data_IF_869760157583
#
_entry.id   IF_869760157583
#
_cell.length_a   1.000
_cell.length_b   1.000
_cell.length_c   1.000
_cell.angle_alpha   90.00
_cell.angle_beta   90.00
_cell.angle_gamma   90.00
#
_symmetry.space_group_name_H-M   'P 1'
#
loop_
_entity.id
_entity.type
_entity.pdbx_description
1 polymer ?
#
# COMPACT_ATOMS: atom_id res chain seq x y z
N UNK A 1 4.62 11.34 8.09
CA UNK A 1 5.46 9.81 8.00
C UNK A 1 6.68 9.95 8.11
N UNK A 2 7.60 9.46 9.56
CA UNK A 2 9.06 10.06 9.70
C UNK A 2 9.62 8.34 9.00
N UNK A 3 10.62 8.23 8.55
CA UNK A 3 11.23 6.95 8.26
C UNK A 3 10.70 6.58 6.89
N UNK A 4 9.89 6.93 6.15
CA UNK A 4 9.54 6.20 5.12
C UNK A 4 10.85 5.06 4.47
N UNK A 5 11.97 5.74 4.29
CA UNK A 5 13.08 5.42 3.26
C UNK A 5 13.97 4.28 4.38
N UNK A 6 13.36 4.26 5.73
CA UNK A 6 13.80 3.12 6.80
C UNK A 6 13.07 1.84 6.35
N UNK A 7 13.64 0.99 6.04
CA UNK A 7 12.25 -0.29 5.75
C UNK A 7 12.42 -1.49 6.89
N UNK A 8 11.64 -2.06 7.04
CA UNK A 8 11.85 -3.30 8.06
C UNK A 8 10.56 -3.47 8.98
N UNK A 9 10.54 -4.28 9.90
CA UNK A 9 9.59 -4.33 10.95
C UNK A 9 8.84 -2.88 11.49
N UNK A 10 7.39 -2.82 11.13
CA UNK A 10 6.38 -2.30 11.94
C UNK A 10 5.12 -2.55 12.90
N UNK A 11 5.60 -2.59 13.99
CA UNK A 11 4.68 -2.67 15.02
C UNK A 11 3.22 -2.24 14.87
N UNK A 12 1.88 -2.33 14.80
CA UNK A 12 0.99 -1.98 14.82
C UNK A 12 -0.08 -2.59 15.29
N UNK A 13 -0.76 -1.85 16.11
CA UNK A 13 -2.17 -1.79 17.02
C UNK A 13 -3.49 -1.82 16.22
N UNK A 14 -3.48 -1.89 14.77
CA UNK A 14 -4.33 -1.13 13.60
C UNK A 14 -5.40 -2.65 13.90
N UNK A 15 -5.31 -3.81 13.35
CA UNK A 15 -6.02 -4.82 13.35
C UNK A 15 -5.80 -5.99 14.49
N UNK A 16 -5.36 -6.15 15.14
CA UNK A 16 -4.81 -7.20 16.31
C UNK A 16 -3.60 -6.26 16.72
N UNK A 17 -3.55 -6.67 18.28
CA UNK A 17 -2.33 -6.48 19.13
C UNK A 17 -1.42 -7.65 18.79
N UNK A 18 0.00 -6.67 18.58
CA UNK A 18 1.47 -7.79 17.52
C UNK A 18 1.34 -7.93 16.73
N UNK A 19 0.46 -7.29 16.01
CA UNK A 19 0.33 -7.38 14.08
C UNK A 19 1.90 -6.48 13.69
N UNK A 20 2.38 -7.81 13.29
CA UNK A 20 4.19 -6.98 12.75
C UNK A 20 3.80 -6.70 11.35
N UNK A 21 3.80 -5.51 10.53
CA UNK A 21 4.10 -5.63 9.06
C UNK A 21 5.76 -5.00 8.57
N UNK A 22 5.81 -5.61 7.78
CA UNK A 22 7.16 -5.15 6.82
C UNK A 22 6.97 -4.46 5.96
N UNK A 23 7.40 -3.31 6.19
CA UNK A 23 7.47 -1.88 5.87
C UNK A 23 8.85 -2.23 4.44
N UNK A 24 8.05 -1.75 3.35
CA UNK A 24 8.86 -1.51 2.06
C UNK A 24 8.57 -0.87 1.32
N UNK A 25 9.61 -0.24 0.78
CA UNK A 25 9.23 1.42 -0.34
C UNK A 25 8.78 0.73 -1.70
N UNK A 26 7.91 1.69 -2.49
CA UNK A 26 7.22 1.21 -3.58
C UNK A 26 8.45 0.38 -4.41
N UNK A 27 9.73 1.92 -4.31
CA UNK A 27 11.07 0.90 -5.20
C UNK A 27 11.36 -0.41 -5.36
N UNK A 28 11.61 -0.50 -3.68
CA UNK A 28 11.83 -2.58 -3.32
C UNK A 28 10.67 -3.10 -3.76
N UNK A 29 9.96 -3.17 -3.79
CA UNK A 29 8.36 -3.85 -3.87
C UNK A 29 8.35 -4.37 -6.01
N UNK A 30 8.46 -3.05 -6.55
CA UNK A 30 8.19 -3.04 -8.31
C UNK A 30 9.38 -4.17 -8.18
N UNK A 31 10.61 -3.56 -7.94
CA UNK A 31 11.84 -4.30 -8.47
C UNK A 31 11.73 -5.59 -7.98
N UNK A 32 11.50 -5.96 -6.78
CA UNK A 32 11.88 -7.55 -6.47
C UNK A 32 10.86 -8.29 -7.26
N UNK A 33 9.61 -7.42 -8.04
CA UNK A 33 8.69 -7.92 -9.34
C UNK A 33 9.44 -8.28 -10.06
N UNK A 34 10.26 -6.93 -10.85
CA UNK A 34 10.68 -7.19 -12.16
C UNK A 34 11.86 -8.00 -12.37
N UNK A 35 12.69 -7.93 -11.00
CA UNK A 35 14.21 -9.22 -10.74
C UNK A 35 13.46 -10.83 -10.70
N UNK A 36 12.47 -11.07 -10.02
CA UNK A 36 12.06 -12.50 -10.23
C UNK A 36 11.19 -12.81 -11.73
N UNK A 37 10.91 -11.83 -12.55
CA UNK A 37 11.08 -12.40 -13.81
C UNK A 37 9.32 -11.68 -14.41
N UNK A 38 9.12 -11.09 -13.53
CA UNK A 38 7.35 -10.27 -13.90
C UNK A 38 7.51 -9.16 -14.80
N UNK A 39 6.45 -8.84 -15.30
CA UNK A 39 6.43 -7.86 -16.07
C UNK A 39 5.25 -7.06 -15.41
N UNK A 40 5.44 -5.89 -14.99
CA UNK A 40 4.81 -4.73 -14.29
C UNK A 40 3.70 -4.63 -15.43
N UNK A 41 2.13 -4.88 -15.34
CA UNK A 41 0.99 -4.65 -16.16
C UNK A 41 0.21 -3.05 -15.51
N UNK A 42 -0.22 -3.45 -14.41
CA UNK A 42 -1.26 -1.95 -13.20
C UNK A 42 -0.09 -1.71 -12.49
N UNK A 43 -0.34 -0.10 -12.12
CA UNK A 43 0.29 -0.01 -10.36
C UNK A 43 -0.87 1.28 -10.38
N UNK A 44 -1.53 0.73 -8.96
CA UNK A 44 -2.40 1.90 -8.63
C UNK A 44 -2.32 2.26 -7.29
N UNK A 45 -1.88 3.35 -6.44
CA UNK A 45 -2.45 3.63 -5.30
C UNK A 45 -3.86 3.86 -5.18
N UNK A 46 -4.71 3.51 -4.29
CA UNK A 46 -5.61 3.19 -3.82
C UNK A 46 -6.22 4.69 -3.31
N UNK A 47 -7.18 4.73 -3.50
CA UNK A 47 -8.12 6.10 -2.64
C UNK A 47 -9.87 6.06 -3.16
N UNK A 48 -10.63 5.89 -2.16
CA UNK A 48 -12.09 6.16 -2.50
C UNK A 48 -12.47 6.70 -3.62
N UNK A 49 -13.00 6.72 -4.05
CA UNK A 49 -14.49 7.57 -5.62
C UNK A 49 -15.12 8.11 -4.65
N UNK A 50 -15.88 9.48 -5.16
CA UNK A 50 -17.13 9.87 -4.67
C UNK A 50 -18.20 9.08 -3.52
N UNK A 51 -18.54 8.46 -4.89
CA UNK A 51 -19.80 7.73 -4.37
C UNK A 51 -19.61 6.67 -3.15
N UNK A 52 -18.14 6.18 -2.62
CA UNK A 52 -17.74 5.40 -1.86
C UNK A 52 -17.68 6.63 -0.57
N UNK A 53 -17.14 7.65 -0.29
CA UNK A 53 -17.57 8.15 0.61
C UNK A 53 -18.76 8.71 0.88
N UNK A 54 -19.25 9.09 -0.29
CA UNK A 54 -20.80 9.70 0.11
C UNK A 54 -21.73 8.15 0.88
N UNK A 55 -21.07 7.04 0.12
CA UNK A 55 -22.06 5.89 1.26
C UNK A 55 -21.28 5.63 2.73
N UNK A 56 -19.73 5.55 2.67
CA UNK A 56 -18.89 5.48 3.55
C UNK A 56 -18.06 6.75 4.15
N UNK A 57 -18.39 7.96 4.43
CA UNK A 57 -18.01 9.50 5.24
C UNK A 57 -16.30 8.90 5.59
N UNK A 58 -16.64 8.13 6.55
CA UNK A 58 -15.24 7.78 6.92
C UNK A 58 -13.85 7.45 5.97
N UNK A 59 -14.59 7.15 4.74
CA UNK A 59 -13.45 6.99 3.64
C UNK A 59 -13.13 8.11 3.48
N UNK A 60 -13.31 9.58 3.71
CA UNK A 60 -12.64 10.69 3.25
C UNK A 60 -11.21 10.81 3.76
N UNK A 61 -10.52 10.04 4.44
CA UNK A 61 -9.30 10.20 5.34
C UNK A 61 -8.23 9.70 4.79
N UNK A 62 -9.10 9.00 4.01
CA UNK A 62 -7.74 7.97 2.93
C UNK A 62 -7.85 8.37 1.94
N UNK A 63 -7.93 9.56 1.28
CA UNK A 63 -7.64 10.79 0.36
C UNK A 63 -6.52 11.52 0.58
N UNK A 64 -6.26 11.76 1.57
CA UNK A 64 -4.92 12.34 2.20
C UNK A 64 -3.88 11.24 2.37
N UNK A 65 -3.50 10.29 2.02
CA UNK A 65 -3.00 9.13 2.06
C UNK A 65 -3.43 7.64 0.91
N UNK A 66 -2.57 6.83 0.85
CA UNK A 66 -3.33 6.06 -0.45
C UNK A 66 -2.72 4.61 1.17
N UNK A 67 -3.46 4.24 1.12
CA UNK A 67 -3.74 2.67 2.09
C UNK A 67 -3.32 1.70 1.73
N UNK A 68 -3.66 1.45 0.42
CA UNK A 68 -3.64 0.13 -0.34
C UNK A 68 -2.64 0.54 -1.84
N UNK A 69 -1.41 -0.44 -2.12
CA UNK A 69 -1.03 -0.66 -3.11
C UNK A 69 -1.32 -1.91 -4.26
N UNK A 70 -2.16 -1.39 -5.10
CA UNK A 70 -2.64 -2.37 -6.00
C UNK A 70 -1.52 -2.95 -7.39
N UNK A 71 -1.20 -3.99 -7.42
CA UNK A 71 -0.21 -4.23 -8.78
C UNK A 71 -0.57 -5.48 -9.39
N UNK A 72 -1.12 -5.38 -10.89
CA UNK A 72 -1.16 -6.39 -11.69
C UNK A 72 0.36 -6.61 -12.42
N UNK A 73 0.73 -7.84 -11.86
CA UNK A 73 1.85 -8.36 -12.84
C UNK A 73 2.00 -9.72 -13.80
N UNK A 74 2.42 -9.89 -14.78
CA UNK A 74 2.07 -11.29 -15.33
C UNK A 74 3.87 -11.55 -16.19
N UNK A 75 3.88 -13.08 -15.88
CA UNK A 75 5.17 -13.47 -16.24
C UNK A 75 4.99 -14.03 -17.90
#
# INVERSE_FOLDING_TARGET
MDSYQQEGERVTHWLAEGVIKQHRTLGTLLNTLIDTGFNLRHVQEWGPTEQQVEDLPALAEERERPMLLLVSAQR
#
